data_IF_572744906909
#
_entry.id   IF_572744906909
#
_cell.length_a   1.000
_cell.length_b   1.000
_cell.length_c   1.000
_cell.angle_alpha   90.00
_cell.angle_beta   90.00
_cell.angle_gamma   90.00
#
_symmetry.space_group_name_H-M   'P 1'
#
loop_
_entity.id
_entity.type
_entity.pdbx_description
1 polymer ?
#
# COMPACT_ATOMS: atom_id res chain seq x y z
N UNK A 1 -34.80 -11.89 -18.94
CA UNK A 1 -33.34 -10.80 -18.18
C UNK A 1 -33.60 -10.78 -16.46
N UNK A 2 -32.76 -10.87 -16.00
CA UNK A 2 -32.88 -10.21 -14.59
C UNK A 2 -33.47 -8.84 -14.12
N UNK A 3 -34.08 -8.87 -13.35
CA UNK A 3 -34.64 -7.46 -13.12
C UNK A 3 -33.38 -6.84 -11.90
N UNK A 4 -32.68 -5.72 -13.08
CA UNK A 4 -32.36 -4.78 -11.59
C UNK A 4 -33.09 -3.36 -10.80
N UNK A 5 -33.12 -4.38 -9.52
CA UNK A 5 -33.41 -3.42 -8.52
C UNK A 5 -32.40 -2.57 -7.85
N UNK A 6 -32.37 -1.20 -8.16
CA UNK A 6 -31.75 0.26 -8.15
C UNK A 6 -32.75 0.73 -6.51
N UNK A 7 -31.66 0.79 -5.42
CA UNK A 7 -32.53 1.80 -4.59
C UNK A 7 -32.20 3.16 -5.06
N UNK A 8 -33.38 3.54 -5.08
CA UNK A 8 -33.75 5.02 -5.30
C UNK A 8 -32.71 6.28 -4.75
N UNK A 9 -32.23 5.53 -3.72
CA UNK A 9 -31.19 6.85 -2.79
C UNK A 9 -29.74 6.36 -3.31
N UNK A 10 -29.63 5.26 -4.60
CA UNK A 10 -27.88 5.43 -4.29
C UNK A 10 -28.13 6.20 -5.84
N UNK A 11 -26.98 6.67 -5.87
CA UNK A 11 -26.18 7.78 -6.35
C UNK A 11 -24.84 7.46 -7.05
N UNK A 12 -24.19 8.40 -7.82
CA UNK A 12 -23.27 8.09 -8.41
C UNK A 12 -22.36 8.47 -7.59
N UNK A 13 -20.72 7.59 -7.36
CA UNK A 13 -19.77 7.92 -6.50
C UNK A 13 -18.72 6.63 -6.80
N UNK A 14 -17.85 6.88 -5.72
CA UNK A 14 -16.28 6.52 -5.50
C UNK A 14 -16.56 4.95 -6.45
N UNK A 15 -17.79 4.48 -6.61
CA UNK A 15 -18.06 2.83 -7.34
C UNK A 15 -18.95 2.53 -8.01
N UNK A 16 -19.16 3.41 -8.45
CA UNK A 16 -21.23 3.47 -9.06
C UNK A 16 -20.50 4.82 -10.21
N UNK A 17 -21.44 4.15 -11.37
CA UNK A 17 -21.23 5.27 -12.73
C UNK A 17 -22.64 4.76 -13.30
N UNK A 18 -23.22 5.44 -14.02
CA UNK A 18 -24.35 5.65 -14.99
C UNK A 18 -24.34 6.49 -16.18
N UNK A 19 -24.06 5.74 -17.34
CA UNK A 19 -24.09 6.12 -18.71
C UNK A 19 -25.01 5.89 -19.34
N UNK A 20 -25.88 6.95 -20.35
CA UNK A 20 -26.94 6.71 -20.63
C UNK A 20 -26.68 6.12 -21.97
N UNK A 21 -25.58 5.91 -23.00
CA UNK A 21 -25.22 4.84 -23.80
C UNK A 21 -25.95 5.23 -25.18
N UNK A 22 -26.67 5.97 -25.19
CA UNK A 22 -28.09 5.64 -26.37
C UNK A 22 -27.66 5.90 -28.22
N UNK A 23 -26.16 6.22 -27.72
CA UNK A 23 -25.11 6.29 -29.21
C UNK A 23 -24.36 5.59 -29.26
N UNK A 24 -24.51 4.46 -28.71
CA UNK A 24 -23.42 3.18 -28.66
C UNK A 24 -22.49 3.25 -27.33
N UNK A 25 -21.31 2.85 -27.56
CA UNK A 25 -20.48 3.21 -26.40
C UNK A 25 -19.76 4.22 -25.95
N UNK A 26 -19.84 4.57 -24.91
CA UNK A 26 -19.84 6.35 -24.31
C UNK A 26 -18.45 6.59 -24.38
N UNK A 27 -17.66 7.42 -25.24
CA UNK A 27 -15.84 7.36 -25.15
C UNK A 27 -15.74 7.45 -23.57
N UNK A 28 -16.35 8.60 -22.53
CA UNK A 28 -16.28 8.72 -21.59
C UNK A 28 -16.11 7.17 -20.26
N UNK A 29 -16.34 5.95 -21.35
CA UNK A 29 -15.93 4.84 -20.46
C UNK A 29 -15.14 4.73 -20.15
N UNK A 30 -14.21 4.94 -20.48
CA UNK A 30 -12.60 3.94 -21.05
C UNK A 30 -11.58 4.77 -19.83
N UNK A 31 -12.32 6.32 -19.74
CA UNK A 31 -12.19 7.39 -18.01
C UNK A 31 -12.05 6.92 -17.39
N UNK A 32 -13.75 6.12 -16.88
CA UNK A 32 -14.22 5.72 -15.80
C UNK A 32 -13.70 4.26 -15.72
N UNK A 33 -13.15 3.35 -17.01
CA UNK A 33 -12.48 2.25 -16.97
C UNK A 33 -10.85 2.16 -15.74
N UNK A 34 -10.02 3.30 -16.54
CA UNK A 34 -9.23 3.45 -16.34
C UNK A 34 -9.52 4.12 -14.80
N UNK A 35 -10.01 5.07 -14.09
CA UNK A 35 -10.50 5.14 -13.04
C UNK A 35 -11.14 4.52 -12.03
N UNK A 36 -11.58 4.03 -12.47
CA UNK A 36 -12.24 2.38 -11.48
C UNK A 36 -11.03 1.05 -11.16
N UNK A 37 -10.51 1.17 -12.09
CA UNK A 37 -8.95 0.15 -12.37
C UNK A 37 -7.82 0.56 -11.47
N UNK A 38 -7.49 2.28 -11.07
CA UNK A 38 -7.05 2.70 -10.61
C UNK A 38 -6.87 2.63 -9.27
N UNK A 39 -8.33 3.01 -8.74
CA UNK A 39 -8.50 3.47 -7.67
C UNK A 39 -9.51 1.66 -6.75
N UNK A 40 -10.49 1.82 -6.38
CA UNK A 40 -11.31 0.55 -5.88
C UNK A 40 -12.12 -0.28 -6.85
N UNK A 41 -12.26 0.01 -7.56
CA UNK A 41 -12.54 -1.06 -9.03
C UNK A 41 -14.24 0.11 -8.62
N UNK A 42 -15.21 -0.62 -9.52
CA UNK A 42 -16.89 -0.10 -9.35
C UNK A 42 -17.94 -0.95 -10.30
N UNK A 43 -18.45 -0.46 -10.33
CA UNK A 43 -19.62 -0.79 -11.28
C UNK A 43 -20.48 0.11 -12.33
N UNK A 44 -20.03 0.29 -13.68
CA UNK A 44 -21.11 0.94 -14.61
C UNK A 44 -22.43 0.20 -15.38
N UNK A 45 -23.01 1.22 -15.06
CA UNK A 45 -24.19 1.11 -15.94
C UNK A 45 -24.31 1.55 -17.26
N UNK A 46 -24.30 1.00 -18.27
CA UNK A 46 -24.94 1.57 -19.28
C UNK A 46 -25.97 1.26 -19.93
N UNK A 47 -27.12 2.52 -20.23
CA UNK A 47 -28.25 2.57 -20.42
C UNK A 47 -29.12 3.27 -19.56
N UNK A 48 -28.38 3.69 -17.84
CA UNK A 48 -29.04 4.24 -17.10
C UNK A 48 -28.17 5.96 -17.47
N UNK A 49 -29.16 6.44 -16.89
CA UNK A 49 -28.69 8.11 -16.35
C UNK A 49 -29.52 8.77 -15.19
N UNK A 50 -28.15 9.18 -14.44
CA UNK A 50 -28.78 10.33 -13.38
C UNK A 50 -29.09 11.39 -13.40
N UNK A 51 -30.25 11.97 -12.82
CA UNK A 51 -30.81 13.49 -13.22
C UNK A 51 -29.98 14.17 -12.51
N UNK A 52 -29.94 15.57 -12.39
CA UNK A 52 -29.53 16.55 -11.32
C UNK A 52 -30.92 16.63 -9.88
N UNK A 53 -31.47 16.21 -9.90
CA UNK A 53 -32.20 15.71 -8.86
C UNK A 53 -32.00 14.14 -8.02
N UNK A 54 -31.21 13.60 -8.39
CA UNK A 54 -31.05 12.46 -8.32
C UNK A 54 -31.86 10.85 -8.60
N UNK A 55 -32.92 11.34 -9.78
CA UNK A 55 -33.70 10.73 -10.22
C UNK A 55 -32.80 9.79 -11.05
N UNK A 56 -32.58 8.30 -11.43
CA UNK A 56 -32.45 7.37 -12.23
C UNK A 56 -33.20 7.10 -13.38
N UNK A 57 -33.33 7.39 -14.74
CA UNK A 57 -33.89 6.91 -15.59
C UNK A 57 -33.41 6.29 -16.36
N UNK A 58 -33.93 5.64 -17.30
CA UNK A 58 -33.29 4.41 -18.33
C UNK A 58 -33.15 5.42 -19.65
N UNK A 59 -32.30 5.16 -20.55
CA UNK A 59 -31.41 5.50 -21.73
C UNK A 59 -32.13 4.73 -22.62
N UNK A 60 -33.57 4.33 -22.80
CA UNK A 60 -34.43 3.16 -23.35
C UNK A 60 -33.70 2.69 -24.88
N UNK A 61 -32.33 1.99 -24.40
CA UNK A 61 -31.56 0.94 -25.10
C UNK A 61 -32.34 0.11 -25.60
N UNK A 62 -32.58 -0.80 -27.12
CA UNK A 62 -33.23 -1.79 -27.22
C UNK A 62 -32.03 -2.48 -27.31
N UNK A 63 -32.27 -4.29 -27.38
CA UNK A 63 -31.23 -5.27 -27.24
C UNK A 63 -30.19 -5.27 -28.43
N UNK A 64 -30.54 -4.75 -29.70
CA UNK A 64 -29.49 -4.78 -30.93
C UNK A 64 -28.76 -3.76 -30.45
N UNK A 65 -28.87 -2.70 -29.48
CA UNK A 65 -27.72 -1.78 -28.92
C UNK A 65 -26.96 -2.04 -28.07
N UNK A 66 -27.91 -3.03 -27.14
CA UNK A 66 -26.51 -3.81 -26.25
C UNK A 66 -25.33 -4.89 -26.50
N UNK A 67 -26.20 -5.28 -28.04
CA UNK A 67 -25.36 -6.16 -28.45
C UNK A 67 -24.12 -5.57 -29.26
N UNK A 68 -24.50 -4.16 -30.14
CA UNK A 68 -23.33 -3.50 -30.60
C UNK A 68 -22.55 -2.77 -29.64
N UNK A 69 -23.13 -2.38 -28.78
CA UNK A 69 -22.30 -2.03 -27.10
C UNK A 69 -21.30 -2.87 -27.00
N UNK A 70 -21.76 -4.09 -26.40
CA UNK A 70 -21.18 -5.50 -26.06
C UNK A 70 -19.95 -5.52 -27.22
N UNK A 71 -20.38 -5.56 -28.38
CA UNK A 71 -19.42 -6.21 -29.94
C UNK A 71 -18.03 -4.87 -29.72
N UNK A 72 -18.38 -3.59 -29.57
CA UNK A 72 -17.55 -2.21 -29.18
C UNK A 72 -16.73 -2.32 -28.09
N UNK A 73 -17.36 -2.66 -27.13
CA UNK A 73 -16.48 -2.89 -25.41
C UNK A 73 -15.32 -4.00 -25.95
N UNK A 74 -15.82 -5.42 -25.84
CA UNK A 74 -14.89 -6.39 -26.30
C UNK A 74 -13.64 -6.30 -27.28
N UNK A 75 -14.12 -5.20 -28.17
CA UNK A 75 -13.23 -4.84 -29.50
C UNK A 75 -11.82 -3.69 -28.99
N UNK A 76 -12.47 -2.85 -28.36
CA UNK A 76 -11.90 -1.47 -27.82
C UNK A 76 -11.10 -2.12 -26.41
N UNK A 77 -11.88 -2.90 -25.53
CA UNK A 77 -10.90 -3.37 -24.60
C UNK A 77 -9.56 -4.58 -24.87
N UNK A 78 -9.80 -5.02 -26.21
CA UNK A 78 -8.38 -6.10 -26.78
C UNK A 78 -7.67 -5.18 -27.64
N UNK A 79 -8.09 -3.73 -27.92
CA UNK A 79 -6.96 -2.90 -28.42
C UNK A 79 -6.11 -2.22 -27.54
N UNK A 80 -4.68 -2.37 -27.70
CA UNK A 80 -3.65 -2.06 -27.11
C UNK A 80 -3.37 -0.53 -27.13
N UNK A 81 -4.07 0.02 -28.44
CA UNK A 81 -4.01 1.36 -28.35
C UNK A 81 -4.99 2.18 -27.87
N UNK A 82 -6.20 1.40 -27.12
CA UNK A 82 -7.46 2.01 -26.63
C UNK A 82 -6.88 1.83 -25.11
N UNK A 83 -6.48 0.64 -24.91
CA UNK A 83 -6.37 0.38 -23.01
C UNK A 83 -4.82 -0.23 -23.18
N UNK A 84 -4.48 -0.16 -21.61
CA UNK A 84 -3.18 -0.60 -21.60
C UNK A 84 -3.19 -2.24 -21.37
N UNK A 85 -4.21 -2.64 -20.66
CA UNK A 85 -4.37 -4.07 -20.42
C UNK A 85 -6.14 -3.71 -20.38
N UNK A 86 -6.35 -4.82 -20.26
CA UNK A 86 -7.89 -5.64 -20.61
C UNK A 86 -7.98 -6.24 -18.82
N UNK A 87 -8.91 -5.92 -18.15
CA UNK A 87 -9.15 -6.52 -16.86
C UNK A 87 -10.58 -6.74 -16.78
N UNK A 88 -11.82 -6.97 -17.95
CA UNK A 88 -12.88 -7.47 -17.49
C UNK A 88 -12.96 -8.47 -18.08
N UNK A 89 -13.71 -9.60 -17.00
CA UNK A 89 -13.72 -10.90 -17.71
C UNK A 89 -15.34 -10.89 -18.59
N UNK A 90 -15.48 -12.32 -18.81
CA UNK A 90 -16.74 -12.18 -19.40
C UNK A 90 -17.92 -12.28 -18.67
N UNK A 91 -17.73 -12.88 -17.55
CA UNK A 91 -18.89 -13.07 -16.42
C UNK A 91 -19.13 -11.67 -15.72
N UNK A 92 -18.38 -10.73 -15.91
CA UNK A 92 -18.24 -9.10 -15.04
C UNK A 92 -18.78 -8.85 -15.71
N UNK A 93 -19.68 -8.75 -16.99
CA UNK A 93 -20.70 -8.20 -18.08
C UNK A 93 -21.95 -9.25 -17.76
N UNK A 94 -23.22 -8.16 -17.52
CA UNK A 94 -24.24 -8.67 -17.26
C UNK A 94 -25.22 -7.72 -18.26
N UNK A 95 -26.64 -8.25 -18.76
CA UNK A 95 -27.97 -7.89 -19.27
C UNK A 95 -28.67 -7.64 -18.23
N UNK A 96 -29.22 -6.85 -17.78
CA UNK A 96 -30.20 -6.62 -16.70
C UNK A 96 -31.41 -5.67 -17.46
N UNK A 97 -32.57 -5.52 -16.83
CA UNK A 97 -33.58 -5.00 -17.27
C UNK A 97 -33.95 -3.92 -16.04
N UNK A 98 -34.15 -3.07 -16.74
CA UNK A 98 -34.50 -1.09 -15.74
C UNK A 98 -35.68 -1.12 -16.47
N UNK A 99 -37.00 -0.85 -15.94
CA UNK A 99 -38.25 -0.49 -16.73
C UNK A 99 -38.34 -0.88 -17.97
N UNK A 100 -38.53 -2.10 -17.78
CA UNK A 100 -38.83 -2.63 -19.49
C UNK A 100 -37.85 -2.45 -20.69
N UNK A 101 -36.54 -1.99 -20.10
CA UNK A 101 -35.44 -1.80 -21.02
C UNK A 101 -34.46 -2.40 -20.77
N UNK A 102 -33.83 -2.84 -21.90
CA UNK A 102 -32.17 -3.72 -21.49
C UNK A 102 -31.44 -2.81 -20.72
N UNK A 103 -30.32 -2.82 -19.50
CA UNK A 103 -29.39 -2.04 -19.16
C UNK A 103 -28.02 -2.76 -19.25
N UNK A 104 -26.73 -2.71 -19.49
CA UNK A 104 -25.62 -3.42 -19.19
C UNK A 104 -24.99 -3.11 -18.29
N UNK A 105 -24.81 -4.26 -17.24
CA UNK A 105 -23.86 -3.99 -15.78
C UNK A 105 -22.39 -4.45 -16.61
N UNK A 106 -21.31 -3.64 -16.04
CA UNK A 106 -20.17 -4.21 -15.97
C UNK A 106 -19.36 -3.77 -14.79
N UNK A 107 -18.96 -4.84 -14.13
CA UNK A 107 -17.91 -4.77 -12.67
C UNK A 107 -16.48 -4.36 -13.57
N UNK A 108 -16.17 -3.75 -12.94
CA UNK A 108 -14.98 -3.63 -13.10
C UNK A 108 -13.64 -3.42 -11.70
N UNK A 109 -12.98 -4.56 -11.97
CA UNK A 109 -12.30 -4.78 -10.55
C UNK A 109 -11.06 -4.03 -10.74
N UNK A 110 -10.72 -3.23 -9.35
CA UNK A 110 -9.24 -2.47 -9.03
C UNK A 110 -8.65 -3.43 -9.60
N UNK A 111 -6.93 -3.14 -10.44
CA UNK A 111 -5.99 -3.52 -10.94
C UNK A 111 -5.32 -4.01 -9.95
N UNK A 112 -4.32 -5.15 -10.05
CA UNK A 112 -3.52 -5.48 -9.11
C UNK A 112 -2.33 -4.58 -10.07
N UNK A 113 -1.22 -4.27 -8.56
CA UNK A 113 -0.17 -3.64 -8.67
C UNK A 113 0.67 -3.98 -9.91
N UNK A 114 0.69 -5.25 -10.12
CA UNK A 114 1.91 -5.32 -11.17
C UNK A 114 1.36 -4.41 -12.63
N UNK A 115 -0.61 -4.42 -12.63
CA UNK A 115 -1.05 -3.88 -14.03
C UNK A 115 -1.43 -2.19 -13.62
N UNK A 116 -1.00 -1.90 -12.47
CA UNK A 116 -1.08 -0.20 -12.62
C UNK A 116 -0.12 0.46 -13.33
N UNK A 117 0.02 1.82 -14.03
CA UNK A 117 -1.19 2.31 -14.15
C UNK A 117 -2.20 1.65 -14.91
N UNK A 118 -3.12 1.37 -15.16
CA UNK A 118 -4.10 0.80 -16.52
C UNK A 118 -4.33 2.55 -16.96
N UNK A 119 -4.00 2.63 -18.17
CA UNK A 119 -3.97 3.81 -19.17
C UNK A 119 -5.03 3.77 -19.98
N UNK A 120 -5.58 4.82 -20.85
CA UNK A 120 -6.47 4.70 -22.06
C UNK A 120 -4.93 5.65 -23.64
N UNK A 121 -5.58 5.26 -24.50
CA UNK A 121 -5.12 5.87 -25.70
C UNK A 121 -3.56 5.95 -26.37
N UNK A 122 -3.15 4.59 -25.28
CA UNK A 122 -1.52 4.69 -25.75
C UNK A 122 -0.66 6.39 -24.63
N UNK A 123 -1.09 6.52 -24.06
CA UNK A 123 -0.73 7.48 -23.15
C UNK A 123 -0.96 7.80 -21.85
N UNK A 124 0.46 7.17 -21.24
CA UNK A 124 0.35 6.89 -19.45
C UNK A 124 0.88 8.02 -19.22
N UNK A 125 0.58 9.66 -19.10
CA UNK A 125 0.87 10.74 -18.91
C UNK A 125 -0.59 11.60 -18.83
N UNK A 126 -1.31 11.41 -19.72
CA UNK A 126 -2.92 11.81 -20.32
C UNK A 126 -3.91 11.33 -19.91
N UNK A 127 -3.60 9.61 -19.86
CA UNK A 127 -4.90 8.72 -20.48
C UNK A 127 -4.94 7.30 -18.91
N UNK A 128 -3.93 8.40 -17.98
CA UNK A 128 -4.15 7.95 -16.41
C UNK A 128 -5.12 8.25 -16.00
N UNK A 129 -6.62 7.65 -15.00
CA UNK A 129 -7.32 8.48 -14.15
C UNK A 129 -7.50 7.64 -13.03
N UNK A 130 -7.84 8.25 -12.21
CA UNK A 130 -8.34 8.33 -10.61
C UNK A 130 -9.65 8.83 -10.58
N UNK A 131 -10.06 7.60 -9.85
CA UNK A 131 -11.42 8.07 -8.95
C UNK A 131 -11.45 8.59 -7.87
N UNK A 132 -12.58 10.37 -7.74
CA UNK A 132 -12.59 10.88 -6.73
C UNK A 132 -14.03 11.75 -6.62
N UNK A 133 -14.37 10.58 -5.59
CA UNK A 133 -16.01 11.45 -5.73
C UNK A 133 -16.59 10.44 -6.61
N UNK A 134 -17.43 11.29 -7.12
CA UNK A 134 -18.18 10.99 -8.58
C UNK A 134 -17.68 11.07 -9.73
N UNK A 135 -16.58 11.88 -9.72
CA UNK A 135 -15.72 12.31 -10.49
C UNK A 135 -14.23 11.57 -11.17
N UNK A 136 -14.25 11.14 -12.72
CA UNK A 136 -12.75 10.82 -12.86
C UNK A 136 -11.89 11.98 -13.12
N UNK A 137 -10.65 11.57 -12.68
CA UNK A 137 -9.67 13.19 -12.50
C UNK A 137 -8.86 12.36 -13.25
N UNK A 138 -7.61 12.80 -13.95
CA UNK A 138 -6.20 12.93 -14.28
C UNK A 138 -5.38 12.59 -13.13
N UNK A 139 -4.33 11.32 -13.15
CA UNK A 139 -3.47 11.47 -12.32
C UNK A 139 -2.13 12.42 -12.73
N UNK A 140 -1.90 12.97 -11.20
CA UNK A 140 -0.63 13.61 -11.16
C UNK A 140 0.69 12.85 -12.00
N UNK A 141 1.63 13.29 -11.90
CA UNK A 141 2.78 12.88 -12.35
C UNK A 141 3.41 11.88 -11.16
N UNK A 142 3.58 12.61 -9.98
CA UNK A 142 3.80 12.04 -9.33
C UNK A 142 2.90 10.63 -8.90
N UNK A 143 1.54 10.56 -8.40
CA UNK A 143 1.07 9.19 -8.98
C UNK A 143 1.14 7.86 -9.91
N UNK A 144 1.41 8.86 -11.12
CA UNK A 144 1.81 7.17 -12.11
C UNK A 144 3.21 7.10 -11.40
N UNK A 145 4.12 7.87 -11.11
CA UNK A 145 5.49 7.66 -10.71
C UNK A 145 5.44 6.73 -9.63
N UNK A 146 4.08 6.71 -8.40
CA UNK A 146 4.27 6.07 -7.62
C UNK A 146 3.81 4.62 -8.26
N UNK A 147 2.42 4.39 -8.80
CA UNK A 147 2.11 3.29 -9.38
C UNK A 147 2.75 2.31 -10.51
N UNK A 148 3.73 3.10 -11.26
CA UNK A 148 4.86 2.66 -12.06
C UNK A 148 6.19 1.82 -11.30
N UNK A 149 6.52 2.48 -10.02
CA UNK A 149 7.14 2.13 -9.20
C UNK A 149 6.62 0.10 -7.98
N UNK A 150 5.62 0.72 -8.28
CA UNK A 150 4.53 -0.46 -7.20
C UNK A 150 4.41 -1.86 -8.44
N UNK A 151 4.57 -1.46 -9.52
CA UNK A 151 3.98 -2.58 -10.82
C UNK A 151 5.59 -2.95 -10.90
N UNK A 152 6.25 -2.39 -10.43
CA UNK A 152 7.72 -3.56 -10.57
C UNK A 152 7.30 -4.77 -9.85
N UNK A 153 8.26 -6.09 -10.79
CA UNK A 153 8.12 -7.17 -9.81
C UNK A 153 9.42 -7.66 -8.83
N UNK A 154 10.71 -6.91 -9.32
CA UNK A 154 12.16 -6.65 -8.97
C UNK A 154 11.48 -5.77 -7.48
N UNK A 155 12.09 -6.72 -5.97
CA UNK A 155 12.59 -5.73 -5.05
C UNK A 155 13.24 -5.07 -4.96
N UNK A 156 12.10 -3.68 -5.20
CA UNK A 156 12.81 -2.04 -4.96
C UNK A 156 14.04 -1.42 -4.16
N UNK A 157 13.71 -2.34 -2.68
CA UNK A 157 14.85 -1.91 -1.77
C UNK A 157 16.16 -2.94 -2.01
N UNK A 158 16.31 -3.54 -2.54
CA UNK A 158 17.21 -4.51 -3.05
C UNK A 158 17.78 -3.44 -3.99
N UNK A 159 17.65 -2.46 -4.73
CA UNK A 159 18.48 -1.53 -5.65
C UNK A 159 19.63 -0.99 -4.82
N UNK A 160 20.85 -0.70 -5.52
CA UNK A 160 22.39 -0.45 -4.66
C UNK A 160 22.16 1.19 -4.54
N UNK A 161 22.74 1.57 -3.56
CA UNK A 161 22.90 3.26 -3.83
C UNK A 161 24.14 3.17 -3.71
N UNK A 162 24.59 3.59 -5.03
CA UNK A 162 25.93 3.98 -5.32
C UNK A 162 26.71 5.38 -5.21
N UNK A 163 26.29 6.39 -4.53
CA UNK A 163 26.26 7.47 -4.14
C UNK A 163 26.90 7.87 -2.53
N UNK A 164 26.54 6.35 -1.96
CA UNK A 164 26.62 5.90 -0.69
C UNK A 164 27.94 4.96 -0.32
N UNK A 165 28.98 5.05 0.70
CA UNK A 165 29.50 3.68 0.68
C UNK A 165 29.39 3.60 2.43
N UNK A 166 29.61 1.92 2.37
CA UNK A 166 28.88 1.72 3.61
C UNK A 166 29.43 1.88 4.86
N UNK A 167 30.47 2.34 4.64
CA UNK A 167 31.51 2.90 5.70
C UNK A 167 30.23 4.35 6.59
N UNK A 168 29.32 4.69 5.97
CA UNK A 168 28.26 5.53 5.95
C UNK A 168 27.15 5.08 7.46
N UNK A 169 26.99 3.89 6.95
CA UNK A 169 25.84 3.29 7.79
C UNK A 169 26.33 3.55 9.09
N UNK A 170 25.21 3.33 10.15
CA UNK A 170 25.62 2.91 11.43
C UNK A 170 26.31 2.20 12.38
N UNK A 171 27.38 1.99 12.78
CA UNK A 171 27.95 0.92 13.00
C UNK A 171 27.38 0.34 14.38
N UNK A 172 26.80 1.04 14.92
CA UNK A 172 26.00 1.09 16.34
C UNK A 172 24.71 0.39 16.32
N UNK A 173 23.99 0.54 15.17
CA UNK A 173 22.82 0.02 15.16
C UNK A 173 23.17 -1.32 14.31
N UNK A 174 24.27 -1.57 13.70
CA UNK A 174 24.31 -2.71 13.10
C UNK A 174 24.80 -4.34 13.75
N UNK A 175 25.32 -3.42 14.91
CA UNK A 175 25.55 -3.98 15.88
C UNK A 175 25.25 -4.14 16.95
N UNK A 176 24.28 -3.52 17.04
CA UNK A 176 22.85 -4.20 18.02
C UNK A 176 22.10 -4.83 17.51
N UNK A 177 21.53 -4.97 15.89
CA UNK A 177 20.85 -5.67 15.22
C UNK A 177 21.36 -7.18 14.77
N UNK A 178 23.08 -7.31 15.04
CA UNK A 178 23.78 -8.13 14.97
C UNK A 178 23.90 -9.57 16.21
N UNK A 179 23.54 -8.53 17.29
CA UNK A 179 23.21 -8.49 18.37
C UNK A 179 21.90 -9.67 18.81
N UNK A 180 20.92 -9.08 18.65
CA UNK A 180 19.51 -9.43 18.79
C UNK A 180 19.65 -10.99 17.76
N UNK A 181 20.16 -10.51 16.20
CA UNK A 181 20.34 -11.57 15.01
C UNK A 181 20.63 -13.05 15.75
N UNK A 182 21.89 -12.56 16.36
CA UNK A 182 22.64 -14.01 17.05
C UNK A 182 22.05 -14.45 18.55
N UNK A 183 21.53 -13.56 19.21
CA UNK A 183 20.51 -14.23 20.76
C UNK A 183 19.56 -15.22 20.36
N UNK A 184 18.64 -14.77 18.92
CA UNK A 184 17.84 -15.78 18.21
C UNK A 184 18.22 -16.74 17.49
N UNK A 185 19.23 -16.84 16.94
CA UNK A 185 20.63 -17.59 16.23
C UNK A 185 22.04 -17.86 16.16
N UNK A 186 21.94 -18.48 17.27
CA UNK A 186 23.26 -18.52 17.50
C UNK A 186 24.27 -19.54 17.24
N UNK A 187 24.18 -19.98 16.31
CA UNK A 187 24.79 -20.92 15.00
C UNK A 187 24.31 -20.75 13.76
N UNK A 188 23.66 -19.63 13.35
CA UNK A 188 23.88 -19.14 12.13
C UNK A 188 24.96 -19.04 10.97
N UNK A 189 24.68 -19.67 9.86
CA UNK A 189 25.87 -19.42 8.77
C UNK A 189 25.88 -18.43 9.10
N UNK A 190 25.25 -16.94 8.59
CA UNK A 190 25.16 -15.55 8.36
C UNK A 190 26.46 -15.10 9.40
N UNK A 191 26.50 -15.79 10.58
CA UNK A 191 27.52 -15.17 11.64
C UNK A 191 28.92 -15.65 11.38
N UNK A 192 29.41 -16.71 10.41
CA UNK A 192 30.40 -17.21 10.15
C UNK A 192 31.79 -16.21 9.34
N UNK A 193 31.11 -15.23 9.11
CA UNK A 193 32.12 -13.84 8.48
C UNK A 193 31.68 -12.88 9.09
N UNK A 194 32.60 -11.83 8.67
CA UNK A 194 32.79 -10.46 9.04
C UNK A 194 31.37 -9.83 8.75
N UNK A 195 31.37 -8.19 8.82
CA UNK A 195 30.28 -7.72 9.64
C UNK A 195 29.46 -7.28 7.85
N UNK A 196 30.74 -7.14 6.94
CA UNK A 196 30.22 -6.84 5.54
C UNK A 196 29.61 -8.02 5.18
N UNK A 197 30.14 -9.54 5.21
CA UNK A 197 29.36 -10.66 4.65
C UNK A 197 28.09 -10.65 5.09
N UNK A 198 27.94 -10.37 6.78
CA UNK A 198 26.82 -10.53 7.34
C UNK A 198 25.73 -9.62 6.97
N UNK A 199 26.03 -8.26 6.11
CA UNK A 199 25.14 -6.99 5.53
C UNK A 199 24.67 -7.47 4.20
N UNK A 200 25.70 -8.46 3.50
CA UNK A 200 25.50 -9.23 2.26
C UNK A 200 24.17 -10.29 2.67
N UNK A 201 24.17 -11.14 3.40
CA UNK A 201 23.41 -12.13 3.41
C UNK A 201 21.80 -11.59 4.31
N UNK A 202 22.28 -10.85 4.69
CA UNK A 202 20.87 -10.02 5.20
C UNK A 202 20.34 -9.43 3.98
N UNK A 203 20.96 -8.79 3.01
CA UNK A 203 20.20 -7.68 1.79
C UNK A 203 20.71 -6.51 1.96
N UNK A 204 21.50 -6.10 3.32
CA UNK A 204 21.63 -4.90 3.53
C UNK A 204 22.82 -4.12 2.91
N UNK A 205 23.61 -5.10 2.08
CA UNK A 205 24.63 -4.05 1.21
C UNK A 205 24.74 -5.37 -0.52
N UNK A 206 25.22 -4.75 -0.80
CA UNK A 206 25.63 -5.36 -2.56
C UNK A 206 27.08 -5.01 -2.91
N UNK A 207 27.59 -5.95 -4.18
CA UNK A 207 28.75 -5.39 -4.92
C UNK A 207 28.19 -4.51 -5.92
N UNK A 208 28.14 -3.47 -5.97
CA UNK A 208 27.92 -2.89 -7.27
C UNK A 208 28.87 -2.93 -8.66
N UNK A 209 28.62 -2.39 -9.61
CA UNK A 209 29.58 -2.17 -11.06
C UNK A 209 31.03 -1.52 -11.43
N UNK A 210 31.32 -1.09 -9.99
CA UNK A 210 32.74 -0.76 -9.22
C UNK A 210 33.38 -1.85 -8.56
N UNK A 211 33.23 -2.58 -8.49
CA UNK A 211 32.81 -4.39 -7.70
C UNK A 211 33.59 -3.73 -6.09
N UNK A 212 33.09 -2.76 -5.73
CA UNK A 212 32.69 -2.08 -4.24
C UNK A 212 31.34 -2.66 -3.59
N UNK A 213 31.51 -2.48 -2.56
CA UNK A 213 30.13 -3.14 -1.77
C UNK A 213 29.24 -1.50 -1.35
N UNK A 214 28.02 -1.33 -1.03
CA UNK A 214 26.93 -0.47 -1.19
C UNK A 214 26.13 -0.95 -0.41
N UNK A 215 25.30 0.39 0.01
CA UNK A 215 24.15 -0.04 0.71
C UNK A 215 22.59 -0.90 -0.42
N UNK A 216 22.10 -1.40 -0.05
CA UNK A 216 21.27 -1.46 -0.97
C UNK A 216 19.85 -0.28 -0.17
N UNK A 217 19.29 0.20 -0.93
CA UNK A 217 17.98 0.96 -0.39
C UNK A 217 17.55 0.63 0.96
N UNK A 218 17.09 -0.82 1.30
CA UNK A 218 17.23 -1.53 2.66
C UNK A 218 18.02 -1.50 3.59
N UNK A 219 19.19 -1.91 3.14
CA UNK A 219 20.24 -1.42 4.18
C UNK A 219 20.54 0.25 4.67
N UNK A 220 20.15 1.22 3.69
CA UNK A 220 20.52 2.11 3.88
C UNK A 220 19.23 2.60 5.04
N UNK A 221 18.31 2.50 4.62
CA UNK A 221 16.86 2.55 5.59
C UNK A 221 17.25 2.02 6.96
N UNK A 222 17.57 1.10 6.76
CA UNK A 222 17.48 0.30 7.97
C UNK A 222 18.64 0.66 8.77
N UNK A 223 20.18 1.04 8.57
CA UNK A 223 21.13 0.94 9.54
C UNK A 223 21.93 2.87 8.64
N UNK A 224 21.39 3.07 7.71
CA UNK A 224 22.11 4.33 7.79
C UNK A 224 21.58 5.77 8.70
N UNK A 225 21.92 6.55 8.38
CA UNK A 225 21.66 7.96 9.25
C UNK A 225 20.89 9.18 9.01
N UNK A 226 19.80 9.54 9.31
CA UNK A 226 18.83 10.52 8.55
C UNK A 226 19.30 11.32 7.84
N UNK A 227 20.10 12.00 8.20
CA UNK A 227 20.71 12.89 7.20
C UNK A 227 21.23 12.31 5.50
N UNK A 228 21.80 10.91 5.52
CA UNK A 228 22.05 10.28 4.71
C UNK A 228 20.77 9.57 3.85
N UNK A 229 20.28 9.40 4.77
CA UNK A 229 18.82 8.96 4.16
C UNK A 229 17.63 9.71 3.48
N UNK A 230 17.65 10.80 3.49
CA UNK A 230 17.40 12.45 3.01
C UNK A 230 18.29 12.62 1.42
N UNK A 231 19.31 12.02 1.37
CA UNK A 231 19.69 12.15 0.11
C UNK A 231 18.90 12.08 -1.15
N UNK A 232 18.59 9.99 -0.77
CA UNK A 232 17.83 9.48 -1.23
C UNK A 232 16.14 9.16 -1.90
N UNK A 233 15.79 9.65 -0.27
CA UNK A 233 14.74 10.16 -0.21
C UNK A 233 14.58 11.40 0.70
N UNK A 234 13.90 12.37 -0.31
CA UNK A 234 13.60 13.97 0.44
C UNK A 234 12.83 13.77 1.56
N UNK A 235 11.59 13.07 1.23
CA UNK A 235 10.70 13.13 2.12
C UNK A 235 10.33 12.30 3.28
N UNK A 236 11.33 11.55 3.32
CA UNK A 236 11.96 10.44 4.37
C UNK A 236 11.57 11.38 5.54
N UNK A 237 10.26 11.16 6.62
CA UNK A 237 10.60 11.10 8.03
C UNK A 237 9.56 10.44 8.67
N UNK A 238 10.07 10.02 10.10
CA UNK A 238 9.37 9.28 10.91
C UNK A 238 9.10 9.90 12.34
N UNK A 239 8.13 9.85 12.51
CA UNK A 239 7.53 10.11 13.61
C UNK A 239 6.68 9.36 14.41
N UNK A 240 6.79 9.22 15.92
CA UNK A 240 6.33 9.13 16.93
C UNK A 240 5.62 9.92 17.87
N UNK A 241 4.23 10.16 18.61
CA UNK A 241 3.79 10.99 19.30
C UNK A 241 2.39 10.51 20.62
N UNK A 242 2.90 10.97 21.41
CA UNK A 242 2.33 9.94 22.68
C UNK A 242 0.56 11.49 22.63
N UNK A 243 -0.11 11.58 23.06
CA UNK A 243 -1.47 12.25 22.98
C UNK A 243 -1.86 11.81 24.77
N UNK A 244 -1.86 12.36 25.81
CA UNK A 244 -2.19 12.22 26.83
C UNK A 244 -2.88 13.00 27.25
N UNK A 245 -2.82 14.15 27.20
CA UNK A 245 -3.58 15.50 27.48
C UNK A 245 -4.75 15.76 26.70
N UNK A 246 -5.60 16.22 27.51
CA UNK A 246 -7.08 16.95 26.59
C UNK A 246 -6.71 18.73 26.82
N UNK A 247 -5.96 19.16 26.85
CA UNK A 247 -5.42 20.59 26.81
C UNK A 247 -4.55 20.46 25.65
N UNK A 248 -5.86 21.41 24.24
CA UNK A 248 -5.54 21.31 23.07
C UNK A 248 -4.05 21.93 22.34
N UNK A 249 -3.65 23.06 23.64
CA UNK A 249 -2.63 23.87 23.97
C UNK A 249 -0.96 22.77 24.14
N UNK A 250 -1.13 21.61 24.59
CA UNK A 250 -0.46 20.44 24.40
C UNK A 250 -0.29 19.68 23.53
N UNK A 251 0.15 19.94 22.11
CA UNK A 251 0.48 18.96 21.26
C UNK A 251 0.82 17.69 20.95
N UNK A 252 1.86 17.16 22.02
CA UNK A 252 1.95 16.21 22.46
C UNK A 252 2.89 16.25 23.91
N UNK A 253 2.72 14.41 24.25
CA UNK A 253 3.50 14.34 26.06
C UNK A 253 4.90 14.00 25.39
N UNK A 254 5.09 13.52 24.62
CA UNK A 254 6.17 12.85 24.49
C UNK A 254 6.54 12.52 22.85
N UNK A 255 7.44 12.74 22.24
CA UNK A 255 8.02 12.04 20.85
C UNK A 255 9.15 11.41 21.20
N UNK A 256 9.23 11.13 18.97
CA UNK A 256 10.61 10.58 18.78
C UNK A 256 10.44 10.45 17.10
N UNK A 257 11.12 11.85 16.55
CA UNK A 257 11.24 11.92 15.34
C UNK A 257 12.51 11.84 14.42
N UNK A 258 12.38 11.84 13.22
CA UNK A 258 14.05 11.05 12.36
C UNK A 258 14.80 12.42 12.72
N UNK A 259 14.33 13.95 12.55
CA UNK A 259 14.78 15.08 12.40
C UNK A 259 15.44 15.36 13.90
N UNK A 260 15.31 14.79 14.64
CA UNK A 260 16.32 15.17 16.36
C UNK A 260 17.46 15.73 16.23
N UNK A 261 18.23 14.53 15.49
CA UNK A 261 19.70 14.46 15.41
C UNK A 261 20.12 13.82 16.78
N UNK A 262 19.28 13.61 17.55
CA UNK A 262 19.50 12.73 19.01
C UNK A 262 19.92 11.14 18.47
N UNK A 263 20.03 10.80 17.67
CA UNK A 263 19.68 9.22 17.17
C UNK A 263 19.89 9.24 15.74
N UNK A 264 20.35 8.09 15.05
CA UNK A 264 20.36 7.52 13.88
C UNK A 264 19.29 8.12 12.91
N UNK A 265 17.85 8.12 13.56
CA UNK A 265 17.01 8.30 12.44
C UNK A 265 16.50 7.19 11.78
N UNK A 266 16.97 5.92 11.80
CA UNK A 266 16.79 4.90 10.79
C UNK A 266 16.07 4.20 11.19
N UNK A 267 15.28 3.24 10.13
CA UNK A 267 14.09 2.27 10.72
C UNK A 267 14.03 1.45 11.87
N UNK A 268 15.33 0.47 11.70
CA UNK A 268 15.67 -0.03 12.95
C UNK A 268 15.86 0.66 14.28
N UNK A 269 16.38 1.66 14.65
CA UNK A 269 16.23 1.83 15.99
C UNK A 269 15.16 2.67 15.82
N UNK A 270 14.71 3.12 14.98
CA UNK A 270 12.90 3.64 14.97
C UNK A 270 11.92 2.50 15.95
N UNK A 271 12.30 1.49 14.87
CA UNK A 271 11.34 0.66 15.80
C UNK A 271 11.77 0.27 17.13
N UNK A 272 12.74 -0.11 17.62
CA UNK A 272 13.08 -0.25 18.61
C UNK A 272 12.57 0.78 19.71
N UNK A 273 12.83 2.05 19.46
CA UNK A 273 12.39 3.40 20.16
C UNK A 273 10.93 3.23 20.34
N UNK A 274 10.04 3.05 19.35
CA UNK A 274 8.64 3.37 18.95
C UNK A 274 7.82 1.85 19.72
N UNK A 275 8.51 0.81 19.69
CA UNK A 275 8.11 -0.43 20.86
C UNK A 275 8.05 -0.23 22.29
N UNK A 276 8.92 0.15 22.61
CA UNK A 276 9.74 -0.05 23.72
C UNK A 276 8.27 1.20 24.31
N UNK A 277 7.93 2.04 23.49
CA UNK A 277 6.82 3.57 24.27
C UNK A 277 5.78 3.05 23.87
N UNK A 278 5.34 2.34 22.92
CA UNK A 278 4.35 1.43 22.89
C UNK A 278 3.88 0.48 23.74
N UNK A 279 4.86 -0.18 24.02
CA UNK A 279 3.89 -1.41 25.29
C UNK A 279 4.56 -1.07 26.89
N UNK A 280 5.53 0.34 26.73
CA UNK A 280 5.40 0.82 27.90
C UNK A 280 4.07 0.91 28.62
N UNK A 281 3.61 1.06 29.59
CA UNK A 281 2.16 1.11 30.52
C UNK A 281 1.35 0.34 30.16
N UNK A 282 1.11 -0.86 29.16
CA UNK A 282 0.52 -2.21 28.92
C UNK A 282 0.39 -2.52 30.37
N UNK A 283 -1.28 -3.16 30.45
CA UNK A 283 -1.38 -3.79 31.73
C UNK A 283 -1.03 -5.41 31.49
N UNK A 284 -0.03 -6.25 31.91
CA UNK A 284 0.47 -7.35 31.56
C UNK A 284 -0.24 -8.42 32.96
N UNK A 285 -1.34 -9.09 32.37
CA UNK A 285 -1.32 -10.07 33.08
C UNK A 285 -0.61 -10.97 34.12
N UNK A 286 -0.93 -11.37 34.96
CA UNK A 286 0.19 -12.56 36.21
C UNK A 286 -0.66 -13.71 35.07
N UNK A 287 0.68 -14.20 34.27
CA UNK A 287 0.26 -15.84 33.85
C UNK A 287 1.83 -16.48 33.69
N UNK A 288 1.54 -17.64 34.13
CA UNK A 288 2.74 -18.54 33.99
C UNK A 288 2.54 -19.45 33.41
N UNK A 289 3.65 -19.54 32.41
CA UNK A 289 3.88 -20.98 31.74
C UNK A 289 5.18 -22.21 32.49
N UNK A 290 4.47 -22.93 32.72
CA UNK A 290 5.39 -23.95 33.35
C UNK A 290 6.21 -23.10 34.90
N UNK A 291 7.19 -23.07 34.95
CA UNK A 291 7.68 -22.10 36.40
C UNK A 291 8.29 -20.63 35.78
N UNK A 292 7.86 -20.57 34.47
CA UNK A 292 8.72 -18.75 34.28
C UNK A 292 7.00 -17.84 33.55
N UNK A 293 7.04 -16.91 34.27
CA UNK A 293 6.56 -16.20 33.72
C UNK A 293 6.48 -15.32 32.64
N UNK A 294 4.72 -15.05 31.91
CA UNK A 294 5.01 -14.79 30.49
C UNK A 294 4.62 -13.36 30.83
N UNK A 295 5.61 -12.26 30.31
CA UNK A 295 6.40 -10.99 30.27
C UNK A 295 5.13 -10.62 29.63
N UNK A 296 5.18 -11.06 28.38
CA UNK A 296 4.39 -11.00 26.63
C UNK A 296 3.09 -11.18 26.79
N UNK A 297 2.11 -10.04 25.58
CA UNK A 297 0.44 -10.42 25.82
C UNK A 297 0.48 -10.60 24.55
N UNK A 298 -0.33 -10.84 24.26
CA UNK A 298 -1.09 -10.98 22.47
C UNK A 298 -0.76 -9.79 21.73
N UNK A 299 -1.63 -8.71 22.85
CA UNK A 299 -1.38 -7.17 22.41
C UNK A 299 0.27 -7.15 21.81
N UNK A 300 1.01 -7.54 22.92
CA UNK A 300 2.37 -7.00 22.39
C UNK A 300 2.75 -7.21 21.53
N UNK A 301 2.69 -8.07 21.07
CA UNK A 301 2.92 -9.21 19.58
C UNK A 301 2.25 -8.32 18.56
N UNK A 302 0.52 -8.56 18.68
CA UNK A 302 0.23 -7.04 17.61
C UNK A 302 1.08 -6.04 17.71
N UNK A 303 1.35 -5.25 18.50
CA UNK A 303 1.50 -3.87 18.49
C UNK A 303 2.85 -4.03 17.18
N UNK A 304 3.68 -4.95 17.88
CA UNK A 304 4.88 -4.73 17.32
C UNK A 304 5.13 -5.78 15.50
N UNK A 305 4.07 -6.35 15.32
CA UNK A 305 3.97 -6.66 13.78
C UNK A 305 3.22 -5.35 13.03
N UNK A 306 2.01 -4.78 13.71
CA UNK A 306 1.69 -3.44 13.59
C UNK A 306 2.88 -2.31 12.89
N UNK A 307 3.57 -2.06 13.83
CA UNK A 307 4.61 -1.14 13.19
C UNK A 307 5.58 -2.05 12.70
N UNK A 308 6.10 -3.41 12.45
CA UNK A 308 6.50 -4.14 11.46
C UNK A 308 5.76 -3.79 9.96
N UNK A 309 4.48 -3.79 9.91
CA UNK A 309 3.97 -4.03 8.89
C UNK A 309 3.69 -2.51 8.64
N UNK A 310 3.74 -1.65 9.06
CA UNK A 310 3.77 -0.18 8.76
C UNK A 310 4.89 -0.07 8.02
N UNK A 311 6.09 0.15 8.82
CA UNK A 311 7.32 -0.14 8.30
C UNK A 311 7.35 -0.64 6.67
N UNK A 312 7.52 -2.13 6.46
CA UNK A 312 7.51 -2.50 5.48
C UNK A 312 6.28 -1.80 4.46
N UNK A 313 5.19 -1.52 4.77
CA UNK A 313 4.32 -1.14 3.34
C UNK A 313 4.89 0.37 3.02
N UNK A 314 5.33 1.22 3.59
CA UNK A 314 5.30 2.46 3.55
C UNK A 314 6.41 2.90 2.77
N UNK A 315 5.70 3.99 1.78
CA UNK A 315 6.55 4.68 0.60
C UNK A 315 7.22 5.55 0.82
N UNK A 316 8.03 5.64 0.97
CA UNK A 316 9.33 6.85 1.45
C UNK A 316 9.69 7.44 0.57
N UNK A 317 9.05 7.46 -0.63
CA UNK A 317 9.22 8.33 -1.90
C UNK A 317 8.25 9.63 -2.11
N UNK A 318 7.44 9.16 -0.86
CA UNK A 318 5.80 9.66 -1.09
C UNK A 318 6.14 10.90 0.33
N UNK A 319 5.36 12.34 0.20
CA UNK A 319 5.23 13.56 0.48
C UNK A 319 4.76 13.44 2.32
N UNK A 320 4.22 12.16 2.60
CA UNK A 320 3.87 12.16 4.05
C UNK A 320 4.76 10.96 4.65
N UNK A 321 5.45 11.65 5.71
CA UNK A 321 6.03 10.52 6.49
C UNK A 321 5.39 9.21 7.29
N UNK A 322 6.21 8.33 8.04
CA UNK A 322 5.23 7.41 8.82
C UNK A 322 5.27 7.86 10.05
N UNK A 323 3.60 7.97 10.18
CA UNK A 323 3.54 8.99 11.66
C UNK A 323 2.71 7.63 12.07
N UNK A 324 3.44 7.58 14.14
CA UNK A 324 2.37 6.82 14.73
C UNK A 324 2.17 7.68 16.06
N UNK A 325 0.65 7.56 15.98
CA UNK A 325 0.22 8.46 17.48
C UNK A 325 -0.26 7.19 18.62
N UNK A 326 -0.06 7.51 19.36
CA UNK A 326 -0.62 7.12 20.39
C UNK A 326 -1.44 7.93 21.30
N UNK A 327 -2.56 7.47 22.11
CA UNK A 327 -3.80 7.90 22.55
C UNK A 327 -4.19 7.04 23.78
N UNK A 328 -4.82 7.50 24.50
CA UNK A 328 -5.08 6.28 25.93
C UNK A 328 -5.64 5.59 25.43
N UNK A 329 -6.89 4.98 24.69
CA UNK A 329 -7.74 4.65 24.34
C UNK A 329 -7.09 3.30 22.74
N UNK A 330 -6.13 4.18 22.19
CA UNK A 330 -5.74 3.78 20.50
C UNK A 330 -4.58 3.97 19.96
N UNK A 331 -4.01 3.40 19.18
CA UNK A 331 -2.80 3.47 18.34
C UNK A 331 -2.90 3.44 17.40
N UNK A 332 -2.56 4.74 16.36
CA UNK A 332 -2.95 5.40 14.85
C UNK A 332 -1.46 5.08 14.07
N UNK A 333 -1.61 4.15 12.91
CA UNK A 333 -0.71 4.45 11.98
C UNK A 333 -0.76 4.94 10.82
N UNK A 334 -0.38 5.88 10.63
CA UNK A 334 -0.31 6.51 9.09
C UNK A 334 1.19 5.94 8.32
N UNK A 335 0.86 5.51 7.30
CA UNK A 335 1.74 5.04 6.16
C UNK A 335 1.37 6.33 4.55
N UNK A 336 2.47 6.37 4.88
CA UNK A 336 3.01 6.94 3.34
C UNK A 336 2.47 6.11 2.53
N UNK A 337 1.91 6.80 1.30
CA UNK A 337 1.52 5.77 0.27
C UNK A 337 0.51 5.26 -0.24
N UNK A 338 -0.02 4.19 -0.96
CA UNK A 338 -1.61 3.47 -0.90
C UNK A 338 -1.22 2.04 -0.87
N UNK A 339 -1.94 1.34 -0.72
CA UNK A 339 -2.35 -0.03 -0.44
C UNK A 339 -1.53 -0.80 -1.78
N UNK A 340 -0.91 -2.17 -1.78
CA UNK A 340 -0.69 -2.69 -2.77
C UNK A 340 -2.01 -3.43 -3.63
N UNK A 341 -2.41 -3.86 -2.44
CA UNK A 341 -3.83 -5.06 -2.46
C UNK A 341 -5.19 -4.26 -2.12
N UNK A 342 -5.97 -4.70 -2.21
CA UNK A 342 -7.23 -3.83 -1.61
C UNK A 342 -7.56 -4.55 -0.31
N UNK A 343 -8.15 -2.84 0.12
CA UNK A 343 -8.41 -3.49 1.93
C UNK A 343 -8.97 -4.47 1.68
N UNK A 344 -10.18 -4.68 0.92
CA UNK A 344 -11.00 -6.19 1.27
C UNK A 344 -10.12 -7.37 1.69
N UNK A 345 -8.66 -7.56 0.85
CA UNK A 345 -7.96 -8.77 0.89
C UNK A 345 -6.94 -8.31 1.44
N UNK A 346 -6.51 -7.30 2.20
CA UNK A 346 -5.48 -6.90 3.28
C UNK A 346 -6.37 -6.99 4.98
N UNK A 347 -7.77 -6.98 5.16
CA UNK A 347 -8.56 -7.39 6.11
C UNK A 347 -9.17 -8.71 6.26
N UNK A 348 -9.74 -9.13 5.13
CA UNK A 348 -10.04 -10.47 5.19
C UNK A 348 -9.59 -11.67 4.80
N UNK A 349 -8.44 -11.90 3.82
CA UNK A 349 -7.85 -13.30 3.52
C UNK A 349 -6.44 -12.86 4.13
N UNK A 350 -5.96 -11.91 4.78
CA UNK A 350 -4.81 -11.91 5.53
C UNK A 350 -3.53 -12.00 4.65
N UNK A 351 -3.76 -11.86 3.22
CA UNK A 351 -2.98 -11.85 2.15
C UNK A 351 -2.11 -10.18 2.30
N UNK A 352 -1.16 -10.62 2.00
CA UNK A 352 0.45 -9.47 2.40
C UNK A 352 1.36 -8.90 1.28
N UNK A 353 0.96 -8.04 0.48
CA UNK A 353 2.11 -7.63 -0.44
C UNK A 353 2.96 -6.67 -0.09
N UNK A 354 3.92 -6.51 0.94
CA UNK A 354 5.07 -5.98 1.46
C UNK A 354 5.56 -4.57 0.00
N UNK A 355 5.29 -3.76 0.54
CA UNK A 355 6.25 -2.91 -0.45
C UNK A 355 7.85 -2.98 -0.60
N UNK A 356 8.24 -2.88 0.69
CA UNK A 356 10.05 -3.21 1.11
C UNK A 356 10.20 -4.45 1.85
N UNK A 357 10.58 -5.61 0.85
CA UNK A 357 10.36 -6.83 1.02
C UNK A 357 11.29 -7.32 1.91
N UNK A 358 12.24 -6.84 1.44
CA UNK A 358 14.11 -6.80 2.44
C UNK A 358 13.61 -6.36 3.67
N UNK A 359 13.41 -5.24 3.82
CA UNK A 359 13.32 -4.80 5.60
C UNK A 359 12.21 -5.47 6.10
N UNK A 360 10.93 -6.39 5.44
CA UNK A 360 10.28 -7.02 6.09
C UNK A 360 10.99 -8.48 6.46
N UNK A 361 11.93 -8.77 5.49
CA UNK A 361 12.74 -10.17 5.68
C UNK A 361 13.89 -9.74 6.76
N UNK A 362 14.56 -8.76 6.71
CA UNK A 362 15.23 -8.05 7.98
C UNK A 362 14.54 -8.25 9.06
N UNK A 363 13.40 -7.75 9.19
CA UNK A 363 12.52 -7.79 10.57
C UNK A 363 12.21 -9.10 10.90
N UNK A 364 11.97 -9.90 10.18
CA UNK A 364 11.96 -11.54 10.20
C UNK A 364 13.26 -12.09 11.03
N UNK A 365 14.24 -11.79 10.80
CA UNK A 365 15.56 -12.39 11.24
C UNK A 365 15.55 -11.99 12.52
N UNK A 366 15.14 -10.91 13.05
CA UNK A 366 14.93 -10.37 14.24
C UNK A 366 14.01 -10.75 15.16
N UNK A 367 13.37 -11.63 15.11
CA UNK A 367 12.10 -12.11 15.30
C UNK A 367 10.86 -11.12 15.43
N UNK A 368 10.89 -10.38 14.55
CA UNK A 368 9.66 -9.56 14.01
C UNK A 368 9.15 -9.91 12.97
N UNK A 369 7.62 -9.87 12.75
CA UNK A 369 7.18 -9.61 11.57
C UNK A 369 7.51 -11.81 10.77
N UNK A 370 6.02 -12.44 11.71
CA UNK A 370 6.25 -13.24 11.19
C UNK A 370 5.77 -13.54 10.03
N UNK A 371 5.69 -15.04 9.16
CA UNK A 371 5.18 -15.06 7.51
C UNK A 371 3.61 -15.32 7.98
N UNK A 372 3.16 -15.78 9.02
CA UNK A 372 2.22 -15.92 9.21
C UNK A 372 1.45 -14.54 9.60
N UNK A 373 0.80 -14.03 8.37
CA UNK A 373 0.42 -12.90 9.02
C UNK A 373 -1.46 -13.71 8.56
N UNK A 374 -1.87 -13.87 9.97
CA UNK A 374 -2.85 -14.81 10.63
C UNK A 374 -3.18 -13.99 11.49
N UNK A 375 -4.30 -13.13 11.50
CA UNK A 375 -5.31 -12.84 12.32
C UNK A 375 -4.62 -11.74 13.76
N UNK A 376 -4.29 -10.45 13.15
CA UNK A 376 -4.64 -9.54 14.52
C UNK A 376 -5.89 -9.07 14.49
N UNK A 377 -7.10 -10.12 15.16
CA UNK A 377 -8.31 -9.48 15.58
C UNK A 377 -7.85 -8.12 16.55
N UNK A 378 -8.42 -7.13 15.92
CA UNK A 378 -8.09 -6.07 16.16
C UNK A 378 -9.87 -6.04 17.31
#
# INVERSE_FOLDING_TARGET
>A
MEHLEIDKQQREGIQLEFKKAKGGLPKSFFETYSAFSNTKGGCVYLGLEQLDDGTIVSGMLTEDDIEKIKVDLFSLLNDPKKVSVNLIPEDAIRTLEYDGYPVLEIKIAPAPAECRPVFINNNIMTGTYRRNGDGDYHCSVAEIKAMLRDSRDKNQDLAIVMDISVNELSSETIASYKSRFRALHPEHVFLNGDDLKFLEYIGAVRIGENQTYHPTIAGLLMFGYSYKIVYEFPEYFLDYQEHYSEDDEIRWTDCVTSDSGDWSGNLYDFYIRVVNKMTLNLKVPFQMEGLERIDETPLHQALREALCNAISNADFNFSRGLVVKKYLDRIEFQNPGSLRISAEKAFVSGESDARNKTILKMFGFVGVGEREIGRAHV
#
